data_IF_681883174700
#
_entry.id   IF_681883174700
#
_cell.length_a   1.000
_cell.length_b   1.000
_cell.length_c   1.000
_cell.angle_alpha   90.00
_cell.angle_beta   90.00
_cell.angle_gamma   90.00
#
_symmetry.space_group_name_H-M   'P 1'
#
loop_
_entity.id
_entity.type
_entity.pdbx_description
1 polymer ?
#
# COMPACT_ATOMS: atom_id res chain seq x y z
N UNK A 1 -21.85 9.01 15.33
CA UNK A 1 -20.25 8.34 15.25
C UNK A 1 -19.48 9.39 15.43
N UNK A 2 -18.43 8.93 15.93
CA UNK A 2 -17.00 9.91 15.59
C UNK A 2 -16.47 9.51 14.44
N UNK A 3 -15.91 10.32 13.87
CA UNK A 3 -14.71 10.48 12.35
C UNK A 3 -13.50 11.92 12.44
N UNK A 4 -12.81 11.23 11.55
CA UNK A 4 -12.23 12.20 11.12
C UNK A 4 -12.26 13.13 9.63
N UNK A 5 -13.26 14.22 9.73
CA UNK A 5 -13.54 14.38 8.32
C UNK A 5 -12.68 15.48 8.26
N UNK A 6 -12.54 15.46 6.99
CA UNK A 6 -11.53 16.50 6.17
C UNK A 6 -12.75 17.31 5.08
N UNK A 7 -12.71 18.74 5.66
CA UNK A 7 -13.51 19.91 4.90
C UNK A 7 -13.18 20.48 3.87
N UNK A 8 -11.80 20.04 3.98
CA UNK A 8 -10.97 20.80 2.28
C UNK A 8 -9.78 20.26 3.35
N UNK A 9 -8.34 20.30 1.77
CA UNK A 9 -7.00 20.27 2.20
C UNK A 9 -6.62 20.95 3.27
N UNK A 10 -6.08 20.14 4.22
CA UNK A 10 -4.93 20.61 5.35
C UNK A 10 -6.20 20.89 6.54
N UNK A 11 -7.59 20.77 6.21
CA UNK A 11 -8.66 21.36 7.35
C UNK A 11 -9.23 19.71 7.78
N UNK A 12 -9.45 19.40 8.89
CA UNK A 12 -9.49 18.36 9.50
C UNK A 12 -10.11 18.16 10.35
N UNK A 13 -11.11 17.75 11.06
CA UNK A 13 -11.68 17.40 12.76
C UNK A 13 -12.32 16.27 12.84
N UNK A 14 -11.64 16.21 13.86
CA UNK A 14 -12.60 14.64 14.83
C UNK A 14 -13.58 15.04 15.48
N UNK A 15 -14.73 14.86 14.99
CA UNK A 15 -16.39 15.27 15.26
C UNK A 15 -16.85 14.29 14.83
N UNK A 16 -18.33 14.71 15.57
CA UNK A 16 -19.33 13.53 15.72
C UNK A 16 -20.07 14.26 14.32
N UNK A 17 -20.58 12.89 13.64
CA UNK A 17 -21.48 12.45 12.25
C UNK A 17 -22.06 11.79 12.39
N UNK A 18 -23.52 11.81 11.59
CA UNK A 18 -24.67 10.56 11.52
C UNK A 18 -24.29 9.24 11.24
N UNK A 19 -25.04 8.04 12.09
CA UNK A 19 -24.18 6.81 11.27
C UNK A 19 -24.56 6.40 10.34
N UNK A 20 -23.90 5.68 9.72
CA UNK A 20 -23.92 5.05 8.03
C UNK A 20 -25.26 4.44 8.28
N UNK A 21 -26.41 4.81 7.14
CA UNK A 21 -27.37 4.19 6.89
C UNK A 21 -27.17 2.65 5.89
N UNK A 22 -27.15 2.03 6.13
CA UNK A 22 -27.07 0.28 5.32
C UNK A 22 -28.16 0.13 4.57
N UNK A 23 -27.74 0.11 2.66
CA UNK A 23 -28.32 -0.02 1.73
C UNK A 23 -28.53 -1.54 1.83
N UNK A 24 -29.43 -2.07 1.17
CA UNK A 24 -30.00 -3.37 0.79
C UNK A 24 -28.89 -4.35 0.61
N UNK A 25 -27.27 -3.75 -0.12
CA UNK A 25 -26.06 -4.43 -0.66
C UNK A 25 -25.06 -4.35 0.10
N UNK A 26 -25.11 -3.86 1.29
CA UNK A 26 -24.07 -3.36 2.15
C UNK A 26 -24.09 -4.12 3.12
N UNK A 27 -22.98 -4.10 4.26
CA UNK A 27 -22.63 -4.45 5.41
C UNK A 27 -22.32 -2.88 6.54
N UNK A 28 -22.30 -3.09 7.78
CA UNK A 28 -21.96 -1.88 8.43
C UNK A 28 -20.78 -2.50 9.31
N UNK A 29 -19.76 -2.35 9.13
CA UNK A 29 -18.50 -2.70 9.99
C UNK A 29 -18.44 -1.25 10.88
N UNK A 30 -18.15 -2.05 12.38
CA UNK A 30 -17.34 -1.07 13.42
C UNK A 30 -15.85 -1.41 13.07
N UNK A 31 -15.23 -0.25 13.43
CA UNK A 31 -13.87 -0.28 12.72
C UNK A 31 -13.34 -0.71 13.83
N UNK A 32 -12.33 -1.64 13.74
CA UNK A 32 -11.31 -2.20 15.25
C UNK A 32 -10.35 -1.34 14.69
N UNK A 33 -9.36 -1.12 13.63
CA UNK A 33 -8.11 -0.45 13.22
C UNK A 33 -8.78 0.29 11.70
N UNK A 34 -7.46 0.81 11.58
CA UNK A 34 -7.17 1.63 10.17
C UNK A 34 -6.32 1.91 10.24
N UNK A 35 -5.34 1.66 9.25
CA UNK A 35 -3.97 1.82 8.46
C UNK A 35 -3.60 3.24 8.27
N UNK A 36 -2.79 3.88 8.55
CA UNK A 36 -2.56 5.46 7.98
C UNK A 36 -1.39 4.99 6.37
N UNK A 37 -1.56 5.80 5.47
CA UNK A 37 -1.16 4.90 4.23
C UNK A 37 -0.21 6.64 3.70
N UNK A 38 0.41 6.80 3.10
CA UNK A 38 1.19 7.46 1.96
C UNK A 38 0.05 8.47 1.67
N UNK A 39 -0.62 8.00 0.79
CA UNK A 39 -2.21 8.17 0.31
C UNK A 39 -3.19 9.08 0.81
N UNK A 40 -2.90 8.88 2.47
CA UNK A 40 -3.66 9.63 3.32
C UNK A 40 -2.75 11.06 2.86
N UNK A 41 -1.37 11.38 3.15
CA UNK A 41 -0.53 12.07 3.15
C UNK A 41 -0.82 13.12 1.98
N UNK A 42 -0.92 12.57 0.70
CA UNK A 42 -1.12 13.31 -0.22
C UNK A 42 -2.70 13.77 -0.53
N UNK A 43 -4.22 12.65 0.37
CA UNK A 43 -5.37 13.41 0.43
C UNK A 43 -4.51 14.58 1.41
N UNK A 44 -4.54 14.65 2.77
CA UNK A 44 -4.51 15.49 3.65
C UNK A 44 -3.80 17.23 2.47
N UNK A 45 -2.70 17.17 1.72
CA UNK A 45 -2.44 17.86 0.81
C UNK A 45 -3.22 18.64 -0.52
N UNK A 46 -4.46 17.21 -0.53
CA UNK A 46 -5.26 17.80 -1.56
C UNK A 46 -4.68 16.90 -3.24
N UNK A 47 -4.04 16.02 -3.15
CA UNK A 47 -3.53 15.38 -4.50
C UNK A 47 -4.62 14.15 -4.08
N UNK A 48 -4.79 13.57 -5.65
CA UNK A 48 -5.75 12.56 -5.42
C UNK A 48 -7.35 12.90 -5.82
N UNK A 49 -7.75 13.91 -5.95
CA UNK A 49 -9.03 14.68 -6.47
C UNK A 49 -9.92 14.04 -5.19
N UNK A 50 -9.46 14.18 -4.11
CA UNK A 50 -10.18 13.91 -2.97
C UNK A 50 -11.59 14.88 -3.25
N UNK A 51 -13.00 14.17 -2.79
CA UNK A 51 -14.19 14.78 -2.64
C UNK A 51 -14.73 14.94 -1.50
N UNK A 52 -14.62 16.22 -0.91
CA UNK A 52 -14.78 16.84 0.47
C UNK A 52 -16.13 17.06 0.39
N UNK A 53 -17.06 17.19 1.60
CA UNK A 53 -16.71 16.38 2.83
C UNK A 53 -16.11 15.01 2.71
N UNK A 54 -15.10 14.84 3.25
CA UNK A 54 -14.32 13.14 3.34
C UNK A 54 -13.76 12.31 4.68
N UNK A 55 -14.25 11.43 5.18
CA UNK A 55 -14.03 10.77 6.14
C UNK A 55 -12.59 9.71 5.17
N UNK A 56 -11.34 10.03 5.43
CA UNK A 56 -10.69 9.12 4.84
C UNK A 56 -10.45 7.59 5.43
N UNK A 57 -9.32 6.80 4.94
CA UNK A 57 -8.98 5.36 6.00
C UNK A 57 -9.49 4.45 5.04
N UNK A 58 -8.44 3.94 4.11
CA UNK A 58 -8.49 2.66 3.04
C UNK A 58 -7.97 1.45 3.37
N UNK A 59 -7.28 1.52 4.77
CA UNK A 59 -6.49 -0.06 5.08
C UNK A 59 -7.48 -0.40 6.39
N UNK A 60 -8.50 -0.45 5.89
CA UNK A 60 -9.45 -0.90 7.46
C UNK A 60 -9.84 -2.30 7.80
N UNK A 61 -10.02 -2.64 9.15
CA UNK A 61 -10.80 -3.81 9.70
C UNK A 61 -11.45 -3.52 10.83
N UNK A 62 -12.32 -4.65 10.94
CA UNK A 62 -13.67 -4.17 11.96
C UNK A 62 -14.56 -5.64 12.27
N UNK A 63 -15.46 -5.51 12.99
CA UNK A 63 -16.27 -6.54 13.04
C UNK A 63 -17.83 -5.81 12.17
N UNK A 64 -18.32 -7.02 11.52
CA UNK A 64 -19.79 -6.46 11.21
C UNK A 64 -20.73 -7.05 12.19
N UNK A 65 -21.58 -5.21 12.36
CA UNK A 65 -22.51 -5.30 13.23
C UNK A 65 -23.61 -5.29 12.64
N UNK A 66 -23.88 -5.14 11.16
CA UNK A 66 -25.18 -5.17 10.46
C UNK A 66 -25.15 -5.32 9.19
N UNK A 67 -26.02 -5.88 8.64
CA UNK A 67 -26.27 -6.19 7.18
C UNK A 67 -27.47 -6.32 6.61
N UNK A 68 -27.42 -5.56 5.24
CA UNK A 68 -28.03 -5.04 4.10
C UNK A 68 -29.46 -6.55 4.04
N UNK A 69 -30.35 -5.82 3.61
CA UNK A 69 -31.50 -7.51 3.50
C UNK A 69 -31.13 -8.72 2.06
N UNK A 70 -30.84 -7.58 1.40
CA UNK A 70 -29.82 -8.81 0.44
C UNK A 70 -28.66 -9.39 0.41
N UNK A 71 -27.65 -9.02 1.75
CA UNK A 71 -26.75 -9.64 1.81
C UNK A 71 -27.09 -11.22 2.25
N UNK A 72 -25.75 -12.11 1.56
CA UNK A 72 -25.68 -13.62 1.95
C UNK A 72 -24.35 -13.89 2.03
N UNK A 73 -23.89 -15.27 2.76
CA UNK A 73 -22.36 -15.49 2.89
C UNK A 73 -21.97 -14.68 3.79
N UNK A 74 -22.26 -13.65 4.70
CA UNK A 74 -21.66 -12.84 5.75
C UNK A 74 -22.79 -12.67 6.75
N UNK A 75 -22.11 -12.37 8.09
CA UNK A 75 -23.08 -12.46 9.19
C UNK A 75 -22.34 -11.86 10.57
N UNK A 76 -23.31 -11.27 10.97
CA UNK A 76 -23.12 -9.96 12.20
C UNK A 76 -21.89 -11.19 13.19
N UNK A 77 -20.86 -10.38 13.59
CA UNK A 77 -19.84 -10.84 14.94
C UNK A 77 -18.39 -11.42 13.69
N UNK A 78 -18.70 -11.40 12.76
CA UNK A 78 -17.58 -12.21 11.55
C UNK A 78 -16.26 -10.71 11.59
N UNK A 79 -15.71 -10.63 12.09
CA UNK A 79 -14.31 -9.56 12.11
C UNK A 79 -14.12 -9.74 10.31
N UNK A 80 -13.77 -8.59 9.59
CA UNK A 80 -13.28 -8.96 8.34
C UNK A 80 -12.69 -7.29 7.86
N UNK A 81 -11.91 -7.55 6.79
CA UNK A 81 -11.70 -6.78 5.77
C UNK A 81 -12.23 -6.06 4.58
N UNK A 82 -12.32 -4.68 4.22
CA UNK A 82 -12.41 -4.46 3.26
C UNK A 82 -11.60 -3.88 1.40
N UNK A 83 -12.23 -4.40 0.37
CA UNK A 83 -11.42 -4.16 -0.60
C UNK A 83 -11.94 -2.40 -0.79
N UNK A 84 -11.17 -1.49 -0.62
CA UNK A 84 -11.47 -0.26 -1.21
C UNK A 84 -12.10 0.06 -2.21
N UNK A 85 -11.77 -0.50 -3.37
CA UNK A 85 -11.88 -0.40 -4.65
C UNK A 85 -13.16 -0.36 -5.19
N UNK A 86 -13.71 0.55 -5.77
CA UNK A 86 -14.53 0.04 -6.31
C UNK A 86 -15.15 0.49 -7.81
N UNK A 87 -15.51 -0.50 -8.89
CA UNK A 87 -15.88 -0.55 -10.09
C UNK A 87 -16.89 0.11 -10.49
N UNK A 88 -17.27 0.69 -11.45
CA UNK A 88 -18.81 0.99 -12.20
C UNK A 88 -19.21 -0.36 -13.04
N UNK A 89 -18.31 -1.34 -13.05
CA UNK A 89 -19.17 -2.46 -13.76
C UNK A 89 -19.08 -2.37 -15.04
N UNK A 90 -19.73 -0.91 -15.86
CA UNK A 90 -19.87 -1.22 -17.20
C UNK A 90 -19.36 -0.10 -18.05
N UNK A 91 -17.93 0.19 -17.67
CA UNK A 91 -17.33 1.37 -18.55
C UNK A 91 -16.95 0.50 -19.60
N UNK A 92 -15.54 0.87 -20.86
CA UNK A 92 -14.90 0.20 -21.30
C UNK A 92 -13.95 -0.44 -20.80
N UNK A 93 -13.46 -0.49 -19.93
CA UNK A 93 -12.49 -1.14 -19.23
C UNK A 93 -13.07 -2.23 -18.32
N UNK A 94 -13.90 -1.97 -17.29
CA UNK A 94 -14.77 -2.67 -16.86
C UNK A 94 -15.82 -4.07 -17.67
N UNK A 95 -16.08 -3.73 -18.89
CA UNK A 95 -16.55 -4.87 -19.74
C UNK A 95 -15.21 -5.41 -20.27
N UNK A 96 -14.12 -5.34 -20.19
CA UNK A 96 -13.40 -6.38 -20.62
C UNK A 96 -12.38 -6.86 -19.41
N UNK A 97 -12.86 -6.94 -18.35
CA UNK A 97 -12.37 -7.75 -16.96
C UNK A 97 -11.23 -6.61 -16.39
N UNK A 98 -11.03 -5.42 -16.49
CA UNK A 98 -10.43 -4.58 -16.13
C UNK A 98 -10.75 -3.49 -15.20
N UNK A 99 -11.33 -3.91 -14.39
CA UNK A 99 -11.96 -3.27 -13.20
C UNK A 99 -11.08 -2.12 -12.55
N UNK A 100 -10.02 -2.05 -12.29
CA UNK A 100 -8.52 -1.03 -11.87
C UNK A 100 -8.60 -0.05 -12.70
N UNK A 101 -8.82 0.07 -13.71
CA UNK A 101 -8.48 0.94 -14.95
C UNK A 101 -10.21 1.64 -14.94
N UNK A 102 -11.06 1.41 -14.35
CA UNK A 102 -12.59 2.01 -14.52
C UNK A 102 -12.37 3.59 -14.37
N UNK A 103 -13.33 4.04 -15.49
CA UNK A 103 -13.40 5.09 -15.41
C UNK A 103 -13.78 6.31 -14.80
N UNK A 104 -14.90 5.12 -13.71
CA UNK A 104 -15.59 6.22 -12.52
C UNK A 104 -15.18 5.06 -11.27
N UNK A 105 -13.78 4.74 -11.44
CA UNK A 105 -13.26 4.09 -9.84
C UNK A 105 -13.37 5.00 -8.66
N UNK A 106 -14.05 4.32 -8.31
CA UNK A 106 -14.27 5.12 -6.26
C UNK A 106 -13.61 3.87 -5.61
N UNK A 107 -13.07 4.65 -4.35
CA UNK A 107 -12.39 3.97 -3.15
C UNK A 107 -12.99 4.71 -2.01
N UNK A 108 -13.48 4.34 -1.00
CA UNK A 108 -13.78 4.46 0.39
C UNK A 108 -12.28 4.61 0.97
N UNK A 109 -12.15 5.86 1.63
CA UNK A 109 -11.37 6.41 2.45
C UNK A 109 -10.66 7.23 1.19
N UNK A 110 -10.77 7.24 -0.32
CA UNK A 110 -9.94 8.57 -1.26
C UNK A 110 -11.18 9.09 -1.82
N UNK A 111 -12.08 8.52 -2.15
CA UNK A 111 -13.09 9.14 -2.86
C UNK A 111 -14.50 9.12 -1.96
N UNK A 112 -14.66 8.32 -1.33
CA UNK A 112 -16.21 7.62 -0.64
C UNK A 112 -16.08 8.07 0.80
N UNK A 113 -16.29 7.80 1.93
CA UNK A 113 -16.19 7.57 3.17
C UNK A 113 -15.45 6.53 3.21
N UNK A 114 -14.26 6.42 4.00
CA UNK A 114 -13.99 5.25 4.59
C UNK A 114 -13.18 5.25 6.26
N UNK A 115 -12.02 4.46 6.92
CA UNK A 115 -12.26 3.85 7.64
C UNK A 115 -12.23 4.40 9.22
N UNK A 116 -11.15 5.60 9.12
CA UNK A 116 -11.20 6.90 10.17
C UNK A 116 -12.30 6.98 10.32
N UNK A 117 -13.26 6.34 11.19
CA UNK A 117 -14.48 6.32 11.96
C UNK A 117 -14.79 5.45 13.14
N UNK A 118 -15.30 5.34 13.94
CA UNK A 118 -16.49 4.68 14.55
C UNK A 118 -16.83 3.06 13.53
N UNK A 119 -17.48 3.60 12.65
CA UNK A 119 -17.92 2.95 11.81
C UNK A 119 -18.50 3.42 10.48
N UNK A 120 -17.95 2.04 9.15
CA UNK A 120 -17.95 2.35 8.09
C UNK A 120 -18.88 1.68 7.63
N UNK A 121 -19.73 1.78 6.09
CA UNK A 121 -20.40 1.00 5.46
C UNK A 121 -20.08 0.69 4.11
N UNK A 122 -19.74 -0.34 3.91
CA UNK A 122 -19.50 -0.86 2.38
C UNK A 122 -20.17 -1.84 1.29
N UNK A 123 -20.03 -2.11 0.18
CA UNK A 123 -20.58 -2.97 -0.44
C UNK A 123 -19.95 -4.13 -0.04
N UNK A 124 -21.05 -5.51 0.35
CA UNK A 124 -21.37 -6.70 1.03
C UNK A 124 -19.94 -7.41 0.25
N UNK A 125 -20.08 -7.44 -1.59
CA UNK A 125 -19.40 -7.71 -2.60
C UNK A 125 -17.70 -7.47 -2.18
N UNK A 126 -17.48 -6.49 -1.31
CA UNK A 126 -16.10 -6.30 -0.86
C UNK A 126 -15.47 -6.39 0.35
N UNK A 127 -16.35 -6.98 0.78
CA UNK A 127 -15.76 -7.63 2.51
C UNK A 127 -15.01 -8.99 2.11
N UNK A 128 -14.17 -9.40 2.66
CA UNK A 128 -13.45 -10.39 3.20
C UNK A 128 -13.23 -10.55 4.51
N UNK A 129 -13.94 -11.64 5.02
CA UNK A 129 -14.07 -12.53 6.29
C UNK A 129 -12.26 -12.88 6.70
N UNK A 130 -11.30 -12.20 7.96
CA UNK A 130 -10.88 -12.56 9.04
C UNK A 130 -11.14 -13.89 9.93
N UNK A 131 -10.06 -14.69 10.21
CA UNK A 131 -10.06 -15.48 10.98
C UNK A 131 -9.10 -15.43 12.20
N UNK A 132 -7.82 -15.14 11.65
CA UNK A 132 -6.35 -15.51 11.99
C UNK A 132 -5.75 -14.50 12.68
N UNK A 133 -5.98 -12.97 11.91
CA UNK A 133 -5.06 -11.52 12.29
C UNK A 133 -6.06 -11.44 13.06
N UNK A 134 -5.15 -10.37 14.05
CA UNK A 134 -5.82 -9.33 15.36
C UNK A 134 -5.47 -8.04 14.54
N UNK A 135 -6.73 -7.34 14.56
CA UNK A 135 -7.08 -6.12 14.12
C UNK A 135 -5.26 -5.30 13.47
N UNK A 136 -4.70 -5.61 14.73
CA UNK A 136 -3.14 -4.74 14.03
C UNK A 136 -2.36 -5.19 12.87
N UNK A 137 -2.80 -6.66 12.37
CA UNK A 137 -2.35 -7.20 11.31
C UNK A 137 -3.14 -6.94 10.03
N UNK A 138 -4.25 -7.23 10.05
CA UNK A 138 -5.69 -7.24 9.73
C UNK A 138 -5.70 -5.71 8.62
N UNK A 139 -4.82 -4.36 9.31
CA UNK A 139 -4.72 -3.19 8.56
C UNK A 139 -3.60 -3.65 7.12
N UNK A 140 -2.66 -4.65 7.24
CA UNK A 140 -2.05 -4.94 6.48
C UNK A 140 -2.39 -5.66 5.19
N UNK A 141 -3.47 -5.90 5.20
CA UNK A 141 -4.06 -6.76 4.28
C UNK A 141 -4.42 -6.16 2.91
N UNK A 142 -4.94 -4.59 2.84
CA UNK A 142 -5.22 -4.43 1.96
C UNK A 142 -3.14 -3.69 1.35
N UNK A 143 -2.34 -3.17 2.06
CA UNK A 143 -1.11 -2.96 1.61
C UNK A 143 -0.50 -4.17 1.08
N UNK A 144 -0.88 -5.33 1.51
CA UNK A 144 -0.17 -6.71 0.97
C UNK A 144 -0.79 -7.30 -0.28
N UNK A 145 -2.05 -6.66 -0.61
CA UNK A 145 -3.10 -7.20 -1.80
C UNK A 145 -2.27 -5.81 -2.53
N UNK A 146 -2.02 -4.78 -2.55
CA UNK A 146 -0.89 -4.00 -3.19
C UNK A 146 0.45 -4.58 -3.67
N UNK A 147 1.43 -4.86 -2.96
CA UNK A 147 2.30 -5.40 -3.44
C UNK A 147 1.99 -7.12 -3.99
N UNK A 148 1.15 -7.98 -3.53
CA UNK A 148 0.78 -8.71 -4.64
C UNK A 148 0.45 -8.34 -5.95
N UNK A 149 -0.21 -7.32 -6.26
CA UNK A 149 -0.49 -6.76 -7.23
C UNK A 149 0.71 -6.59 -8.02
N UNK A 150 1.69 -5.37 -7.43
CA UNK A 150 2.82 -5.54 -8.20
C UNK A 150 3.72 -6.60 -8.53
N UNK A 151 3.72 -7.66 -7.86
CA UNK A 151 4.54 -9.32 -8.03
C UNK A 151 4.12 -9.39 -9.08
N UNK A 152 2.36 -9.27 -9.29
CA UNK A 152 1.72 -10.05 -10.67
C UNK A 152 2.31 -8.96 -11.74
N UNK A 153 2.82 -7.97 -11.42
CA UNK A 153 2.85 -6.67 -12.58
C UNK A 153 4.51 -6.96 -12.92
N UNK A 154 5.00 -7.26 -12.09
CA UNK A 154 6.69 -7.27 -12.51
C UNK A 154 6.95 -8.44 -12.84
N UNK A 155 6.37 -9.43 -12.68
CA UNK A 155 6.46 -11.02 -13.63
C UNK A 155 7.79 -11.35 -13.56
N UNK A 156 8.20 -11.03 -12.22
CA UNK A 156 10.05 -11.52 -11.97
C UNK A 156 10.22 -13.75 -12.49
N UNK A 157 10.97 -13.45 -13.08
CA UNK A 157 11.79 -14.85 -12.76
C UNK A 157 12.05 -15.66 -11.57
N UNK A 158 11.76 -16.81 -11.48
CA UNK A 158 12.53 -17.55 -10.40
C UNK A 158 13.80 -18.17 -10.64
N UNK A 159 15.06 -17.32 -9.85
CA UNK A 159 16.80 -17.08 -9.75
C UNK A 159 16.91 -15.64 -9.85
N UNK A 160 15.96 -14.69 -10.10
CA UNK A 160 16.54 -13.27 -10.51
C UNK A 160 16.82 -12.65 -9.05
N UNK A 161 18.29 -11.61 -9.77
CA UNK A 161 18.77 -11.29 -8.82
C UNK A 161 17.59 -9.40 -8.83
N UNK A 162 17.10 -9.06 -7.60
CA UNK A 162 16.57 -8.39 -7.67
C UNK A 162 17.04 -7.05 -6.20
N UNK A 163 16.88 -5.72 -7.08
CA UNK A 163 16.95 -4.77 -6.04
C UNK A 163 15.72 -3.74 -5.75
N UNK A 164 15.38 -3.89 -4.42
CA UNK A 164 14.48 -3.02 -4.09
C UNK A 164 14.75 -1.66 -3.42
N UNK A 165 14.59 -0.28 -4.19
CA UNK A 165 14.12 0.52 -3.32
C UNK A 165 13.42 1.07 -2.30
N UNK A 166 13.88 1.29 -0.93
CA UNK A 166 12.93 1.97 -0.18
C UNK A 166 12.62 0.23 1.01
N UNK A 167 12.49 0.62 2.34
CA UNK A 167 11.83 -0.22 3.81
C UNK A 167 10.75 0.39 4.42
N UNK A 168 10.20 1.13 3.36
CA UNK A 168 8.61 1.93 4.13
C UNK A 168 7.44 0.39 4.50
N UNK A 169 6.64 0.42 5.14
CA UNK A 169 5.57 -0.67 5.21
C UNK A 169 5.53 -1.27 4.07
N UNK A 170 5.08 -0.69 2.82
CA UNK A 170 4.81 -1.74 1.91
C UNK A 170 6.16 -2.62 1.16
N UNK A 171 7.40 -1.99 1.40
CA UNK A 171 8.93 -2.16 1.00
C UNK A 171 9.17 -3.66 1.69
N UNK A 172 8.36 -3.76 3.31
CA UNK A 172 8.35 -4.53 4.12
C UNK A 172 7.65 -5.86 3.40
N UNK A 173 6.58 -5.66 3.16
CA UNK A 173 6.48 -6.79 2.45
C UNK A 173 6.70 -7.05 0.99
N UNK A 174 6.76 -6.17 0.06
CA UNK A 174 7.47 -6.49 -1.25
C UNK A 174 9.10 -7.31 -0.90
N UNK A 175 9.55 -7.09 -0.44
CA UNK A 175 10.74 -7.56 -0.12
C UNK A 175 10.48 -8.91 0.47
N UNK A 176 9.25 -9.17 1.22
CA UNK A 176 9.18 -10.67 1.91
C UNK A 176 8.61 -11.54 0.33
N UNK A 177 7.80 -11.19 -0.44
CA UNK A 177 6.95 -11.25 -1.50
C UNK A 177 8.09 -11.88 -2.66
N UNK A 178 8.80 -10.92 -2.92
CA UNK A 178 10.06 -10.71 -3.70
C UNK A 178 10.57 -12.52 -3.20
N UNK A 179 11.17 -12.46 -1.98
CA UNK A 179 11.87 -14.02 -1.63
C UNK A 179 10.67 -14.64 -2.03
N UNK A 180 9.74 -14.84 -1.50
CA UNK A 180 8.95 -16.11 -1.67
C UNK A 180 8.40 -16.31 -3.00
N UNK A 181 8.52 -15.38 -4.35
CA UNK A 181 8.32 -15.66 -5.36
C UNK A 181 9.76 -15.87 -6.20
N UNK A 182 10.84 -16.48 -5.44
CA UNK A 182 11.92 -16.85 -6.51
C UNK A 182 13.05 -16.03 -6.61
N UNK A 183 13.36 -14.60 -5.78
CA UNK A 183 14.60 -13.97 -5.93
C UNK A 183 15.63 -14.42 -5.46
N UNK A 184 16.59 -15.21 -6.01
CA UNK A 184 17.93 -15.98 -5.98
C UNK A 184 18.12 -14.71 -4.71
N UNK A 185 18.79 -13.10 -5.02
CA UNK A 185 19.18 -12.38 -4.23
C UNK A 185 18.40 -11.50 -4.27
N UNK A 186 18.28 -11.06 -3.08
CA UNK A 186 17.19 -9.41 -2.65
C UNK A 186 17.95 -8.40 -1.82
N UNK A 187 18.62 -7.82 -2.81
CA UNK A 187 19.34 -6.25 -2.02
C UNK A 187 18.32 -5.46 -2.16
N UNK A 188 18.02 -4.70 -0.62
CA UNK A 188 17.26 -3.30 -0.38
C UNK A 188 18.19 -2.57 0.32
N UNK A 189 18.02 -1.27 -0.59
CA UNK A 189 18.34 -0.28 -0.51
C UNK A 189 17.44 1.04 -0.01
N UNK A 190 17.82 1.46 1.47
CA UNK A 190 16.95 2.33 1.81
C UNK A 190 18.16 3.22 3.09
N UNK A 191 17.40 4.30 3.57
CA UNK A 191 18.05 5.24 4.84
C UNK A 191 18.23 4.57 5.89
N UNK A 192 19.64 4.50 6.75
CA UNK A 192 19.75 3.80 7.80
C UNK A 192 18.93 3.81 8.46
N UNK A 193 18.37 2.58 9.61
CA UNK A 193 17.75 2.69 11.07
C UNK A 193 17.03 1.30 10.69
N UNK A 194 16.07 1.76 11.82
CA UNK A 194 15.21 0.50 12.10
C UNK A 194 14.10 0.20 10.83
N UNK A 195 13.97 0.23 10.14
CA UNK A 195 12.99 -0.12 8.77
C UNK A 195 13.86 -0.81 8.18
N UNK A 196 15.49 -0.31 7.77
CA UNK A 196 16.59 -1.27 7.09
C UNK A 196 16.82 -2.48 7.76
N UNK A 197 16.74 -2.43 9.29
CA UNK A 197 17.26 -3.43 9.68
C UNK A 197 16.31 -4.66 10.28
N UNK A 198 14.97 -3.86 10.14
CA UNK A 198 13.81 -5.08 10.01
C UNK A 198 13.68 -5.61 8.92
N UNK A 199 14.04 -5.02 7.62
CA UNK A 199 13.89 -6.17 6.25
C UNK A 199 15.16 -6.81 6.00
N UNK A 200 16.69 -6.74 6.59
CA UNK A 200 17.31 -6.98 6.66
C UNK A 200 16.99 -8.55 7.72
N UNK A 201 16.19 -9.04 8.96
CA UNK A 201 16.08 -9.83 9.48
C UNK A 201 14.68 -10.49 8.44
N UNK A 202 13.95 -9.77 8.10
CA UNK A 202 12.48 -10.43 7.41
C UNK A 202 12.68 -10.97 5.95
N UNK A 203 13.71 -10.78 5.27
CA UNK A 203 14.10 -11.17 3.99
C UNK A 203 15.10 -10.44 3.03
N UNK A 204 15.57 -9.51 3.40
CA UNK A 204 16.96 -8.64 2.51
C UNK A 204 17.98 -9.73 2.72
N UNK A 205 18.52 -10.29 1.36
CA UNK A 205 19.80 -11.30 1.68
C UNK A 205 21.46 -9.74 1.61
N UNK A 206 21.18 -8.69 1.00
CA UNK A 206 21.91 -7.70 1.45
C UNK A 206 20.94 -6.83 1.90
N UNK A 207 21.52 -5.69 2.48
CA UNK A 207 20.96 -4.36 2.97
C UNK A 207 22.54 -2.99 1.93
N UNK A 208 21.66 -1.98 1.67
CA UNK A 208 22.98 -1.07 1.43
C UNK A 208 21.81 0.45 1.76
N UNK A 209 22.41 1.01 3.25
CA UNK A 209 22.47 2.43 4.04
C UNK A 209 22.71 3.10 2.89
N UNK A 210 21.79 3.97 2.34
CA UNK A 210 21.12 5.28 1.24
C UNK A 210 21.98 6.89 2.23
N UNK A 211 23.17 7.13 1.68
CA UNK A 211 23.35 8.14 1.93
C UNK A 211 22.22 9.49 1.14
N UNK A 212 21.49 10.17 1.50
CA UNK A 212 21.03 11.29 0.97
C UNK A 212 22.04 12.28 0.52
N UNK A 213 23.19 12.64 1.45
CA UNK A 213 24.16 13.69 1.75
C UNK A 213 25.26 13.53 0.27
N UNK A 214 25.71 11.98 0.22
CA UNK A 214 26.19 11.50 -0.74
C UNK A 214 25.75 10.43 -1.43
N UNK A 215 25.03 10.33 -2.81
CA UNK A 215 24.85 9.50 -3.28
C UNK A 215 25.15 8.18 -4.00
N UNK A 216 26.85 8.73 -4.21
CA UNK A 216 27.58 7.76 -4.85
C UNK A 216 28.45 6.93 -3.62
N UNK A 217 27.84 7.00 -2.47
CA UNK A 217 28.43 5.56 -1.76
C UNK A 217 27.10 4.76 -1.87
N UNK A 218 26.36 4.79 -1.98
CA UNK A 218 25.25 3.52 -2.41
C UNK A 218 25.46 2.97 -3.97
N UNK A 219 25.24 4.09 -4.59
CA UNK A 219 25.62 3.81 -5.86
C UNK A 219 27.28 2.61 -6.16
N UNK A 220 28.25 3.30 -6.07
CA UNK A 220 29.31 2.38 -5.93
C UNK A 220 28.45 1.01 -5.06
N UNK A 221 28.49 0.88 -3.94
CA UNK A 221 27.81 -0.37 -3.55
C UNK A 221 26.96 -1.65 -3.92
N UNK A 222 25.81 -0.34 -4.66
CA UNK A 222 25.45 -1.57 -5.67
C UNK A 222 26.21 -2.00 -6.81
N UNK A 223 26.91 -1.43 -7.82
CA UNK A 223 27.47 -1.60 -8.10
C UNK A 223 28.47 -3.04 -8.57
N UNK A 224 28.88 -2.42 -6.76
CA UNK A 224 30.09 -3.86 -6.71
C UNK A 224 29.26 -4.81 -6.27
N UNK A 225 27.90 -5.00 -5.87
CA UNK A 225 26.87 -5.95 -5.48
C UNK A 225 26.36 -6.41 -6.47
N UNK A 226 26.16 -6.08 -7.51
CA UNK A 226 25.87 -6.47 -9.17
C UNK A 226 26.50 -5.83 -9.92
N UNK A 227 27.80 -6.11 -10.64
CA UNK A 227 28.58 -5.26 -11.26
C UNK A 227 27.98 -5.36 -12.72
N UNK A 228 27.16 -6.15 -13.57
CA UNK A 228 26.33 -6.57 -14.84
C UNK A 228 25.04 -5.18 -14.66
N UNK A 229 24.39 -5.09 -13.24
CA UNK A 229 23.23 -4.74 -12.72
C UNK A 229 21.85 -5.57 -12.84
N UNK A 230 20.72 -5.56 -12.06
CA UNK A 230 19.99 -6.85 -11.24
C UNK A 230 19.09 -6.99 -12.68
N UNK A 231 18.54 -8.24 -12.71
CA UNK A 231 17.31 -8.77 -13.40
C UNK A 231 16.06 -7.60 -13.03
N UNK A 232 15.72 -7.41 -11.87
CA UNK A 232 14.47 -6.61 -11.12
C UNK A 232 14.78 -5.33 -10.43
N UNK A 233 14.42 -4.13 -10.79
CA UNK A 233 14.65 -3.32 -10.09
C UNK A 233 13.38 -2.70 -9.26
N UNK A 234 12.57 -2.51 -8.07
CA UNK A 234 11.85 -2.29 -7.67
C UNK A 234 11.36 -0.97 -6.71
N UNK A 235 11.14 0.15 -7.13
CA UNK A 235 11.18 1.67 -7.09
C UNK A 235 9.82 1.33 -6.07
N UNK A 236 9.89 1.82 -4.95
CA UNK A 236 9.05 1.75 -3.97
C UNK A 236 8.86 3.27 -2.46
N UNK A 237 9.67 3.74 -3.15
CA UNK A 237 9.48 5.16 -2.42
C UNK A 237 9.04 6.38 -2.86
N UNK A 238 8.66 5.97 -4.18
CA UNK A 238 8.22 7.70 -4.72
C UNK A 238 8.57 8.58 -5.11
N UNK A 239 10.43 8.51 -4.84
CA UNK A 239 10.94 9.61 -4.78
C UNK A 239 11.53 9.76 -6.13
N UNK A 240 11.34 10.43 -6.93
CA UNK A 240 11.65 10.94 -8.50
C UNK A 240 13.23 10.40 -8.81
N UNK A 241 14.01 11.12 -8.33
CA UNK A 241 15.88 10.46 -8.47
C UNK A 241 15.89 9.01 -8.31
N UNK A 242 15.18 8.42 -7.39
CA UNK A 242 15.22 7.12 -7.14
C UNK A 242 15.11 6.25 -8.20
N UNK A 243 13.48 6.97 -8.91
CA UNK A 243 13.15 6.45 -10.35
C UNK A 243 14.16 6.40 -11.09
N UNK A 244 14.76 7.39 -11.50
CA UNK A 244 15.87 7.81 -12.59
C UNK A 244 17.03 6.50 -12.62
N UNK A 245 17.27 6.67 -10.83
CA UNK A 245 18.65 5.81 -10.71
C UNK A 245 18.39 4.41 -10.93
N UNK A 246 16.45 4.03 -10.73
CA UNK A 246 16.19 2.66 -11.31
C UNK A 246 16.71 2.11 -12.60
N UNK A 247 16.79 2.65 -13.56
CA UNK A 247 16.99 2.56 -14.90
C UNK A 247 18.67 2.07 -14.68
N UNK A 248 19.10 3.11 -14.51
CA UNK A 248 20.70 2.51 -14.17
C UNK A 248 21.31 1.30 -13.68
N UNK A 249 20.43 0.92 -12.71
CA UNK A 249 20.83 -0.83 -11.47
C UNK A 249 20.07 -1.40 -12.79
N UNK A 250 19.28 -1.76 -13.23
CA UNK A 250 18.64 -2.46 -14.02
C UNK A 250 19.91 -3.07 -15.06
N UNK A 251 19.78 -4.50 -15.13
CA UNK A 251 20.78 -5.25 -16.90
C UNK A 251 20.38 -5.34 -17.46
N UNK A 252 21.34 -5.46 -18.82
CA UNK A 252 20.37 -5.71 -20.25
C UNK A 252 19.56 -6.46 -19.97
N UNK A 253 18.31 -6.11 -20.99
CA UNK A 253 17.30 -7.30 -20.88
C UNK A 253 16.39 -6.96 -18.93
N UNK A 254 16.83 -6.14 -18.50
CA UNK A 254 16.29 -5.93 -16.82
C UNK A 254 14.88 -5.34 -17.22
N UNK A 255 13.95 -5.47 -16.30
CA UNK A 255 12.57 -5.24 -15.90
C UNK A 255 12.99 -3.99 -14.35
N UNK A 256 12.27 -2.96 -14.96
CA UNK A 256 11.77 -1.63 -13.58
C UNK A 256 10.75 -2.08 -13.25
N UNK A 257 10.31 -1.78 -11.89
CA UNK A 257 8.84 -1.67 -11.52
C UNK A 257 8.37 -0.44 -10.84
N UNK A 258 7.99 0.41 -11.23
CA UNK A 258 7.49 1.85 -10.57
C UNK A 258 6.63 1.44 -9.65
N UNK A 259 6.65 1.54 -8.57
CA UNK A 259 5.50 0.93 -7.85
C UNK A 259 5.15 2.29 -6.27
N UNK A 260 6.30 2.94 -5.90
CA UNK A 260 6.11 4.43 -5.44
C UNK A 260 5.23 5.13 -5.63
N UNK A 261 4.32 5.99 -4.89
CA UNK A 261 3.16 7.08 -5.40
C UNK A 261 4.37 8.21 -5.19
N UNK A 262 3.98 8.62 -6.31
CA UNK A 262 4.99 10.14 -6.68
C UNK A 262 3.96 11.27 -6.57
N UNK A 263 4.33 12.30 -6.17
CA UNK A 263 3.64 13.59 -6.75
C UNK A 263 3.08 13.61 -7.86
N UNK A 264 1.68 14.13 -8.34
CA UNK A 264 1.36 14.11 -9.85
C UNK A 264 2.22 14.92 -10.65
N UNK A 265 2.55 15.96 -10.03
CA UNK A 265 3.88 17.24 -11.53
C UNK A 265 5.03 16.37 -10.98
N UNK A 266 5.48 15.39 -10.68
CA UNK A 266 6.88 15.25 -10.60
C UNK A 266 7.11 14.26 -11.56
N UNK A 267 8.00 14.81 -12.85
CA UNK A 267 8.55 14.43 -13.46
C UNK A 267 10.23 13.51 -13.65
N UNK A 268 10.33 12.49 -14.13
CA UNK A 268 11.57 11.95 -14.22
C UNK A 268 12.18 12.16 -15.78
N UNK A 269 13.51 12.26 -16.12
CA UNK A 269 14.35 11.88 -17.36
C UNK A 269 14.97 10.17 -17.38
N UNK A 270 14.12 9.99 -18.32
CA UNK A 270 15.31 8.64 -18.71
C UNK A 270 16.02 8.61 -20.57
N UNK A 271 16.99 8.39 -20.27
CA UNK A 271 17.31 8.20 -22.15
C UNK A 271 16.90 7.31 -22.98
N UNK A 272 16.10 7.33 -24.02
CA UNK A 272 15.07 6.46 -24.99
C UNK A 272 15.74 5.33 -25.54
N UNK A 273 17.47 6.10 -25.73
CA UNK A 273 18.25 5.42 -26.55
C UNK A 273 19.01 3.92 -25.32
N UNK A 274 19.46 4.19 -24.01
CA UNK A 274 19.75 3.53 -23.37
C UNK A 274 18.22 2.52 -23.10
N UNK A 275 17.54 2.72 -23.33
CA UNK A 275 15.88 2.12 -22.65
C UNK A 275 16.53 1.15 -23.87
N UNK A 276 16.39 1.83 -25.36
CA UNK A 276 16.19 0.75 -26.62
C UNK A 276 17.45 -0.14 -26.23
N UNK A 277 18.67 0.36 -26.53
CA UNK A 277 19.94 -0.47 -26.88
C UNK A 277 19.80 -1.78 -25.26
N UNK A 278 19.53 -1.32 -24.67
CA UNK A 278 19.42 -2.22 -23.21
C UNK A 278 18.32 -3.29 -23.35
N UNK A 279 16.86 -3.20 -24.34
CA UNK A 279 15.70 -4.21 -24.21
C UNK A 279 15.14 -3.87 -22.69
N UNK A 280 15.42 -2.64 -21.91
CA UNK A 280 14.47 -2.76 -20.93
C UNK A 280 13.05 -2.59 -20.84
N UNK A 281 12.48 -3.23 -19.65
CA UNK A 281 11.13 -3.15 -19.52
C UNK A 281 10.69 -2.46 -18.43
N UNK A 282 10.07 -0.80 -18.46
CA UNK A 282 9.83 -0.01 -17.65
C UNK A 282 7.89 -0.25 -17.08
N UNK A 283 7.71 -0.71 -16.15
CA UNK A 283 6.50 -1.33 -15.84
C UNK A 283 6.11 -0.17 -14.71
N UNK A 284 4.29 0.39 -14.24
CA UNK A 284 3.71 0.81 -13.32
C UNK A 284 2.98 -0.44 -12.66
N UNK A 285 2.70 0.22 -11.36
CA UNK A 285 1.98 -0.87 -11.10
C UNK A 285 0.91 0.81 -10.00
N UNK A 286 -0.81 -0.37 -9.74
CA UNK A 286 -1.19 1.04 -9.47
C UNK A 286 -2.49 0.39 -8.69
N UNK A 287 -2.72 0.33 -7.31
CA UNK A 287 -3.42 0.01 -6.54
C UNK A 287 -3.28 -1.69 -6.57
N UNK A 288 -4.42 -2.27 -6.97
CA UNK A 288 -4.96 -3.76 -6.87
C UNK A 288 -6.26 -4.26 -7.02
N UNK A 289 -5.94 -5.56 -7.75
CA UNK A 289 -7.46 -6.39 -8.14
C UNK A 289 -7.11 -7.78 -7.60
N UNK A 290 -8.36 -8.42 -7.65
CA UNK A 290 -8.06 -9.92 -7.62
C UNK A 290 -6.65 -10.06 -6.07
N UNK A 291 -6.60 -9.32 -5.51
CA UNK A 291 -5.54 -9.62 -4.40
C UNK A 291 -5.78 -9.53 -3.04
N UNK A 292 -7.01 -9.32 -2.34
CA UNK A 292 -7.76 -9.55 -1.34
C UNK A 292 -7.54 -10.97 -0.50
N UNK A 293 -8.01 -12.17 -1.50
CA UNK A 293 -8.15 -13.94 -1.23
C UNK A 293 -6.73 -13.91 -0.76
N UNK A 294 -5.72 -13.68 -2.11
CA UNK A 294 -4.25 -14.07 -2.23
C UNK A 294 -3.42 -13.08 -0.65
N UNK A 295 -4.27 -11.95 -0.73
CA UNK A 295 -3.19 -11.38 0.50
C UNK A 295 -3.41 -11.97 1.98
N UNK A 296 -4.78 -11.90 2.48
CA UNK A 296 -5.26 -12.91 3.48
C UNK A 296 -4.78 -14.33 3.52
N UNK A 297 -4.56 -14.97 2.62
CA UNK A 297 -3.82 -16.40 2.52
C UNK A 297 -2.42 -16.64 3.25
N UNK A 298 -1.76 -15.29 2.57
CA UNK A 298 -0.32 -15.07 3.15
C UNK A 298 0.01 -14.86 4.26
N UNK A 299 -1.31 -13.98 4.70
CA UNK A 299 -1.40 -13.59 6.52
C UNK A 299 -1.74 -14.38 7.15
N UNK A 300 -3.07 -14.85 7.10
CA UNK A 300 -3.22 -15.81 7.69
C UNK A 300 -2.67 -17.01 7.80
N UNK A 301 -1.96 -17.53 7.16
CA UNK A 301 -0.98 -18.62 6.77
C UNK A 301 0.74 -18.56 6.92
N UNK A 302 0.97 -16.76 7.73
CA UNK A 302 2.10 -16.67 8.94
C UNK A 302 3.30 -16.37 7.67
N UNK A 303 3.51 -16.56 6.30
CA UNK A 303 3.84 -16.28 5.49
C UNK A 303 4.34 -14.86 4.93
N UNK A 304 3.65 -14.20 5.19
CA UNK A 304 4.23 -12.82 5.28
C UNK A 304 4.09 -12.41 6.84
N UNK A 305 5.24 -12.07 7.38
CA UNK A 305 5.45 -11.41 8.75
C UNK A 305 4.84 -9.75 8.77
N UNK A 306 4.15 -9.16 9.83
CA UNK A 306 3.42 -8.11 9.37
C UNK A 306 3.55 -7.68 10.60
N UNK A 307 3.54 -8.18 11.89
CA UNK A 307 4.05 -7.42 13.35
C UNK A 307 4.74 -6.92 14.31
N UNK A 308 5.59 -6.87 13.13
CA UNK A 308 6.49 -5.61 13.37
C UNK A 308 6.50 -4.73 12.97
N UNK A 309 6.26 -5.15 11.61
CA UNK A 309 5.81 -3.57 11.00
C UNK A 309 4.81 -2.83 11.17
N UNK A 310 3.98 -3.21 12.65
CA UNK A 310 2.72 -1.94 12.90
C UNK A 310 3.46 -1.72 14.18
N UNK A 311 4.09 -0.64 14.17
CA UNK A 311 5.01 0.28 14.71
C UNK A 311 4.28 0.90 16.41
N UNK A 312 3.47 1.31 16.09
CA UNK A 312 2.37 2.47 16.63
C UNK A 312 0.75 2.04 16.33
N UNK A 313 0.14 2.06 17.21
CA UNK A 313 -1.64 2.27 17.73
C UNK A 313 -1.69 3.74 17.94
N UNK A 314 -2.71 3.89 17.33
CA UNK A 314 -2.97 6.07 17.82
C UNK A 314 -4.07 5.79 18.06
N UNK A 315 -4.59 6.23 18.58
CA UNK A 315 -6.30 6.44 19.01
C UNK A 315 -6.65 7.15 18.21
N UNK A 316 -7.92 7.40 17.41
CA UNK A 316 -8.58 8.37 16.19
C UNK A 316 -8.08 9.91 16.54
N UNK A 317 -8.99 10.27 17.82
CA UNK A 317 -8.88 11.50 18.24
C UNK A 317 -7.18 12.14 18.36
N UNK A 318 -6.30 11.48 18.09
CA UNK A 318 -4.58 12.31 18.08
C UNK A 318 -4.49 11.73 16.61
N UNK A 319 -5.36 12.22 15.76
CA UNK A 319 -5.11 11.86 14.31
C UNK A 319 -3.78 13.17 14.02
N UNK A 320 -3.97 13.91 14.57
CA UNK A 320 -2.73 15.07 14.30
C UNK A 320 -1.55 14.40 14.28
N UNK A 321 -1.20 13.86 15.95
CA UNK A 321 0.14 13.27 16.02
C UNK A 321 0.25 11.85 15.15
N UNK A 322 -0.81 11.55 15.21
CA UNK A 322 -0.76 10.18 13.78
C UNK A 322 0.18 10.75 12.54
N UNK A 323 -0.12 11.88 11.77
CA UNK A 323 0.37 12.64 10.86
C UNK A 323 1.93 12.85 10.91
N UNK A 324 2.03 13.79 12.29
CA UNK A 324 3.29 14.21 12.67
C UNK A 324 4.35 13.39 12.34
N UNK A 325 4.06 12.11 13.34
CA UNK A 325 4.62 10.82 12.94
C UNK A 325 5.30 10.56 11.59
N UNK A 326 4.15 10.38 11.04
CA UNK A 326 4.45 10.07 9.29
C UNK A 326 5.53 10.87 9.02
N UNK A 327 4.96 12.47 8.60
CA UNK A 327 5.82 13.15 8.07
C UNK A 327 7.83 13.22 8.89
N UNK A 328 7.54 12.41 10.32
CA UNK A 328 9.10 12.84 11.03
C UNK A 328 9.41 11.50 10.19
N UNK A 329 8.65 10.36 10.00
CA UNK A 329 9.32 9.21 9.18
C UNK A 329 9.06 7.95 10.49
N UNK A 330 8.81 8.62 11.78
CA UNK A 330 9.20 7.98 12.72
C UNK A 330 7.93 6.44 12.82
N UNK A 331 8.13 5.52 13.25
CA UNK A 331 8.05 3.98 12.94
C UNK A 331 8.05 3.75 11.58
N UNK A 332 6.87 2.45 11.27
CA UNK A 332 7.22 2.10 10.06
C UNK A 332 5.58 2.02 9.47
N UNK A 333 4.34 1.62 10.46
CA UNK A 333 3.43 1.71 9.90
C UNK A 333 2.34 1.91 10.88
N UNK A 334 1.79 3.10 11.25
CA UNK A 334 0.64 3.36 12.13
C UNK A 334 -0.94 2.80 11.68
N UNK A 335 -1.73 2.19 12.81
CA UNK A 335 -2.88 2.23 12.91
C UNK A 335 -3.71 2.85 13.84
N UNK A 336 -4.78 3.66 13.24
CA UNK A 336 -5.55 4.71 13.90
C UNK A 336 -6.66 3.79 14.47
N UNK A 337 -6.81 3.84 15.96
CA UNK A 337 -7.94 3.13 16.49
C UNK A 337 -8.85 3.93 17.33
N UNK A 338 -10.27 3.54 16.47
CA UNK A 338 -11.86 4.31 16.84
C UNK A 338 -11.86 4.28 18.52
N UNK A 339 -12.79 4.78 19.17
CA UNK A 339 -13.49 4.66 20.75
C UNK A 339 -12.26 4.68 21.41
N UNK A 340 -10.90 5.30 21.33
CA UNK A 340 -10.06 5.51 22.32
C UNK A 340 -9.97 6.75 23.32
#
# INVERSE_FOLDING_TARGET
MKAIVYDAPRKFEYRDVDDPKVQADEVLIRVDACGLCGTDLHIHEGDFAPRFPLIPGHEFTGEIVQLGSEVTGLRTGQHAVGNSNQACGKCFYCMRGNFLFCEALAAYGVTMNGGFADYLKIKADRVFPVTNLSPREAVMVEPTACALHGMKTLQMNPGSSVLLFGAGPTGQVLAQLLKLNGAARLTVAAPPGPKLDLVARLAADDVVAMDRNDPEVHRRRLRELSPNGFDCVVEATGVPTLCEESVQFARRGGTILVYGVYPEKAFVQFNPFDIFRRELSIKGSFAQIDCFEPALAYLEGGRIKVDEIVTHEVPLRYFRKALELAWARQGIKMALVPGG
#
